data_IF_000254072200
#
_entry.id   IF_000254072200
#
_cell.length_a   1.000
_cell.length_b   1.000
_cell.length_c   1.000
_cell.angle_alpha   90.00
_cell.angle_beta   90.00
_cell.angle_gamma   90.00
#
_symmetry.space_group_name_H-M   'P 1'
#
loop_
_entity.id
_entity.type
_entity.pdbx_description
1 polymer ?
#
# COMPACT_ATOMS: atom_id res chain seq x y z
N UNK A 1 5.35 -23.74 -22.89
CA UNK A 1 5.27 -23.40 -21.53
C UNK A 1 4.27 -22.13 -21.43
N UNK A 2 3.77 -22.27 -20.22
CA UNK A 2 2.58 -21.05 -20.28
C UNK A 2 3.45 -19.62 -19.03
N UNK A 3 2.97 -18.68 -19.99
CA UNK A 3 3.31 -17.55 -19.27
C UNK A 3 3.62 -17.50 -17.44
N UNK A 4 2.86 -18.13 -16.62
CA UNK A 4 2.49 -18.41 -15.46
C UNK A 4 4.01 -19.11 -15.37
N UNK A 5 4.19 -19.99 -15.71
CA UNK A 5 5.21 -20.88 -15.54
C UNK A 5 6.51 -20.09 -15.82
N UNK A 6 6.74 -19.60 -16.79
CA UNK A 6 7.84 -18.66 -16.95
C UNK A 6 8.33 -17.57 -15.83
N UNK A 7 7.28 -16.99 -15.03
CA UNK A 7 7.26 -15.85 -14.38
C UNK A 7 7.50 -16.49 -13.03
N UNK A 8 6.81 -17.60 -12.56
CA UNK A 8 7.61 -18.32 -11.51
C UNK A 8 9.20 -19.05 -11.71
N UNK A 9 9.66 -19.37 -12.64
CA UNK A 9 10.85 -19.38 -12.70
C UNK A 9 11.80 -18.31 -12.56
N UNK A 10 11.20 -17.11 -12.88
CA UNK A 10 12.25 -16.31 -12.59
C UNK A 10 11.97 -15.65 -11.38
N UNK A 11 10.49 -15.77 -10.73
CA UNK A 11 10.58 -15.50 -9.28
C UNK A 11 11.10 -16.42 -8.76
N UNK A 12 11.53 -17.58 -9.06
CA UNK A 12 12.38 -18.63 -8.03
C UNK A 12 13.76 -18.34 -8.37
N UNK A 13 14.11 -18.12 -9.23
CA UNK A 13 15.51 -17.66 -9.72
C UNK A 13 16.21 -16.31 -8.81
N UNK A 14 15.21 -15.21 -8.44
CA UNK A 14 15.37 -13.98 -8.06
C UNK A 14 15.17 -14.07 -6.70
N UNK A 15 14.04 -14.46 -5.93
CA UNK A 15 13.48 -14.20 -5.03
C UNK A 15 13.94 -15.52 -3.69
N UNK A 16 14.11 -15.53 -2.76
CA UNK A 16 14.64 -16.36 -1.72
C UNK A 16 13.27 -16.88 -0.94
N UNK A 17 12.03 -16.51 -1.31
CA UNK A 17 11.26 -16.95 -1.03
C UNK A 17 10.73 -18.61 -0.68
N UNK A 18 10.29 -19.42 0.65
CA UNK A 18 9.96 -20.42 0.78
C UNK A 18 9.13 -21.54 -0.17
N UNK A 19 9.18 -22.55 -1.21
CA UNK A 19 8.47 -23.54 -1.96
C UNK A 19 6.69 -23.19 -1.67
N UNK A 20 6.43 -22.65 -0.34
CA UNK A 20 5.14 -23.03 0.15
C UNK A 20 4.53 -21.67 -0.12
N UNK A 21 5.14 -20.56 -0.18
CA UNK A 21 4.88 -19.28 -0.17
C UNK A 21 4.75 -19.34 -1.92
N UNK A 22 6.27 -19.69 -2.28
CA UNK A 22 5.80 -19.67 -4.26
C UNK A 22 4.67 -20.27 -4.44
N UNK A 23 4.37 -21.31 -3.97
CA UNK A 23 3.24 -22.29 -4.52
C UNK A 23 1.76 -21.79 -4.15
N UNK A 24 1.63 -20.93 -2.87
CA UNK A 24 0.39 -20.28 -2.64
C UNK A 24 0.50 -19.33 -3.43
N UNK A 25 1.34 -18.76 -3.75
CA UNK A 25 1.38 -17.47 -4.39
C UNK A 25 0.49 -17.43 -5.69
N UNK A 26 1.35 -18.45 -6.43
CA UNK A 26 0.75 -18.51 -8.28
C UNK A 26 -0.36 -19.27 -7.81
N UNK A 27 -0.81 -19.93 -6.89
CA UNK A 27 -2.04 -20.55 -6.82
C UNK A 27 -2.89 -19.35 -6.43
N UNK A 28 -3.21 -18.73 -5.38
CA UNK A 28 -4.15 -17.73 -4.74
C UNK A 28 -4.02 -16.49 -5.51
N UNK A 29 -2.74 -15.57 -5.14
CA UNK A 29 -2.94 -14.57 -5.89
C UNK A 29 -2.74 -14.40 -7.02
N UNK A 30 -1.68 -14.65 -7.95
CA UNK A 30 -1.02 -14.73 -9.36
C UNK A 30 -2.47 -14.45 -10.20
N UNK A 31 -2.54 -13.69 -10.86
CA UNK A 31 -3.00 -13.56 -12.16
C UNK A 31 -2.86 -13.25 -13.06
N UNK A 32 -2.91 -13.53 -14.80
CA UNK A 32 -2.66 -13.59 -15.51
C UNK A 32 -2.90 -12.38 -16.26
N UNK A 33 -3.61 -11.77 -16.11
CA UNK A 33 -3.68 -10.13 -16.98
C UNK A 33 -3.44 -9.07 -16.15
N UNK A 34 -3.19 -9.52 -15.32
CA UNK A 34 -2.12 -8.67 -14.36
C UNK A 34 -0.50 -9.28 -14.41
N UNK A 35 -0.42 -10.32 -15.26
CA UNK A 35 1.25 -10.46 -15.04
C UNK A 35 1.74 -9.87 -16.66
N UNK A 36 3.17 -9.13 -16.37
CA UNK A 36 3.80 -8.89 -17.38
C UNK A 36 5.31 -9.47 -17.56
N UNK A 37 5.28 -10.23 -18.43
CA UNK A 37 6.81 -10.57 -18.77
C UNK A 37 7.57 -10.13 -20.05
N UNK A 38 8.61 -9.82 -20.20
CA UNK A 38 9.21 -9.47 -21.01
C UNK A 38 10.05 -10.64 -21.56
N UNK A 39 10.61 -10.89 -23.20
CA UNK A 39 11.18 -12.06 -23.71
C UNK A 39 12.21 -11.06 -24.57
N UNK A 40 13.37 -12.07 -24.83
CA UNK A 40 14.67 -11.39 -25.43
C UNK A 40 14.19 -11.93 -26.76
N UNK A 41 15.19 -11.01 -28.13
CA UNK A 41 15.08 -11.30 -29.18
C UNK A 41 15.49 -13.05 -29.68
N UNK A 42 16.16 -14.04 -28.83
CA UNK A 42 15.54 -15.39 -28.65
C UNK A 42 14.23 -15.81 -28.57
N UNK A 43 13.41 -14.82 -28.07
CA UNK A 43 12.16 -15.37 -27.60
C UNK A 43 12.10 -16.24 -25.83
N UNK A 44 13.37 -16.16 -25.22
CA UNK A 44 13.28 -16.48 -23.74
C UNK A 44 12.71 -15.20 -22.72
N UNK A 45 12.02 -15.76 -21.86
CA UNK A 45 11.53 -15.34 -20.60
C UNK A 45 12.45 -14.28 -19.98
N UNK A 46 13.18 -12.63 -20.05
CA UNK A 46 14.06 -12.35 -19.39
C UNK A 46 13.60 -11.97 -18.19
N UNK A 47 12.50 -11.12 -18.04
CA UNK A 47 12.15 -9.88 -17.02
C UNK A 47 10.14 -9.89 -16.82
N UNK A 48 9.95 -9.82 -15.32
CA UNK A 48 8.77 -9.99 -14.93
C UNK A 48 8.60 -9.20 -14.04
N UNK A 49 7.06 -8.70 -14.29
CA UNK A 49 6.65 -8.06 -12.65
C UNK A 49 5.18 -8.55 -12.91
N UNK A 50 4.35 -8.13 -11.28
CA UNK A 50 2.86 -8.27 -11.82
C UNK A 50 2.28 -6.69 -11.39
N UNK A 51 1.42 -6.13 -11.92
CA UNK A 51 0.49 -4.87 -11.95
C UNK A 51 -0.58 -5.59 -11.05
N UNK A 52 -1.10 -5.40 -9.82
CA UNK A 52 -1.85 -6.05 -9.36
C UNK A 52 -2.87 -4.59 -9.18
N UNK A 53 -4.36 -4.89 -9.15
CA UNK A 53 -5.33 -3.76 -9.11
C UNK A 53 -5.83 -4.13 -7.62
N UNK A 54 -5.69 -2.92 -6.97
CA UNK A 54 -6.08 -1.98 -6.07
C UNK A 54 -7.23 -1.05 -5.93
N UNK A 55 -7.74 -0.98 -5.05
CA UNK A 55 -8.47 0.17 -5.07
C UNK A 55 -7.66 1.16 -3.56
N UNK A 56 -7.99 2.37 -3.59
CA UNK A 56 -7.54 3.64 -2.00
C UNK A 56 -8.53 4.19 -2.07
N UNK A 57 -8.08 4.17 -0.56
CA UNK A 57 -9.58 4.97 -0.46
C UNK A 57 -8.74 6.58 -0.27
N UNK A 58 -9.48 7.72 -0.66
CA UNK A 58 -8.40 8.99 -1.24
C UNK A 58 -9.54 10.17 -1.43
N UNK A 59 -9.11 10.79 -0.16
CA UNK A 59 -10.21 12.13 0.07
C UNK A 59 -11.77 11.80 0.11
N UNK A 60 -11.96 10.74 0.74
CA UNK A 60 -13.57 10.06 1.01
C UNK A 60 -14.15 9.67 0.02
N UNK A 61 -13.18 9.48 -1.59
CA UNK A 61 -13.83 8.34 -2.67
C UNK A 61 -12.62 7.15 -2.14
N UNK A 62 -13.29 6.11 -2.95
CA UNK A 62 -12.25 5.24 -3.93
C UNK A 62 -11.64 5.48 -5.18
N UNK A 63 -10.49 5.12 -4.99
CA UNK A 63 -9.63 5.54 -6.22
C UNK A 63 -9.11 4.26 -7.01
N UNK A 64 -8.89 3.93 -8.28
CA UNK A 64 -8.48 2.61 -8.95
C UNK A 64 -7.10 2.85 -8.54
N UNK A 65 -6.08 2.11 -8.02
CA UNK A 65 -4.82 2.13 -7.94
C UNK A 65 -4.01 0.90 -8.37
N UNK A 66 -2.72 0.49 -9.33
CA UNK A 66 -1.71 -0.19 -9.16
C UNK A 66 -0.88 -0.74 -8.17
N UNK A 67 -0.50 -1.71 -7.88
CA UNK A 67 0.50 -2.45 -7.00
C UNK A 67 1.98 -3.35 -8.40
N UNK A 68 3.26 -2.70 -8.24
CA UNK A 68 3.93 -3.40 -8.77
C UNK A 68 4.57 -4.66 -7.63
N UNK A 69 4.49 -5.97 -8.06
CA UNK A 69 4.87 -6.87 -7.03
C UNK A 69 5.94 -8.17 -8.02
N UNK A 70 6.75 -8.50 -7.33
CA UNK A 70 7.67 -9.29 -8.15
C UNK A 70 8.47 -9.04 -8.77
N UNK A 71 8.50 -8.00 -8.93
CA UNK A 71 9.42 -7.22 -10.48
C UNK A 71 10.88 -7.89 -10.73
N UNK A 72 11.90 -8.76 -11.50
CA UNK A 72 12.79 -9.46 -11.26
C UNK A 72 12.90 -9.39 -12.99
N UNK A 73 14.16 -9.78 -12.92
CA UNK A 73 14.94 -9.77 -14.02
C UNK A 73 16.02 -11.29 -13.83
N UNK A 74 16.31 -12.01 -15.09
CA UNK A 74 16.94 -12.89 -14.59
C UNK A 74 18.30 -12.90 -14.02
N UNK A 75 19.26 -13.41 -13.68
CA UNK A 75 20.50 -13.16 -13.10
C UNK A 75 21.81 -12.89 -14.13
N UNK A 76 21.27 -13.71 -15.32
CA UNK A 76 22.11 -13.53 -16.27
C UNK A 76 21.86 -12.20 -17.57
N UNK A 77 20.71 -11.70 -16.86
CA UNK A 77 19.77 -10.71 -18.20
C UNK A 77 20.07 -9.16 -17.29
N UNK A 78 20.72 -9.20 -16.22
CA UNK A 78 20.65 -7.73 -15.68
C UNK A 78 21.31 -6.90 -16.32
N UNK A 79 21.84 -5.48 -15.85
CA UNK A 79 22.35 -4.38 -16.52
C UNK A 79 21.97 -4.37 -17.90
N UNK A 80 21.09 -4.87 -18.80
CA UNK A 80 20.46 -4.58 -20.30
C UNK A 80 19.29 -4.05 -20.16
N UNK A 81 18.78 -3.60 -19.34
CA UNK A 81 17.90 -2.34 -19.56
C UNK A 81 16.56 -3.57 -19.60
N UNK A 82 16.21 -4.35 -19.27
CA UNK A 82 15.01 -4.95 -19.33
C UNK A 82 13.95 -5.14 -18.38
N UNK A 83 14.21 -4.80 -17.21
CA UNK A 83 13.40 -4.20 -16.18
C UNK A 83 12.81 -2.62 -16.13
N UNK A 84 13.60 -1.39 -16.85
CA UNK A 84 13.34 -0.30 -17.20
C UNK A 84 12.36 -0.13 -18.27
N UNK A 85 12.37 -1.34 -19.19
CA UNK A 85 11.39 -1.10 -20.50
C UNK A 85 10.16 -1.71 -19.56
N UNK A 86 10.37 -2.40 -19.25
CA UNK A 86 8.90 -3.44 -17.86
C UNK A 86 8.31 -2.48 -17.29
N UNK A 87 8.99 -1.81 -16.92
CA UNK A 87 8.81 -0.34 -15.58
C UNK A 87 7.70 0.82 -16.78
N UNK A 88 8.55 1.03 -17.57
CA UNK A 88 7.55 2.22 -18.74
C UNK A 88 6.63 1.35 -19.11
N UNK A 89 6.26 0.32 -19.40
CA UNK A 89 5.17 -0.39 -19.85
C UNK A 89 4.06 -0.56 -18.87
N UNK A 90 4.82 -0.88 -17.20
CA UNK A 90 3.97 -1.18 -16.89
C UNK A 90 3.14 0.62 -16.27
N UNK A 91 3.66 1.34 -16.31
CA UNK A 91 3.35 2.67 -15.83
C UNK A 91 2.20 2.98 -16.57
N UNK A 92 2.48 2.74 -18.48
CA UNK A 92 1.88 2.91 -19.62
C UNK A 92 0.11 2.18 -19.05
N UNK A 93 0.49 0.80 -18.98
CA UNK A 93 -0.40 0.43 -19.03
C UNK A 93 -1.68 0.53 -17.22
N UNK A 94 -0.95 0.85 -16.22
CA UNK A 94 -1.38 1.61 -14.70
C UNK A 94 -2.66 2.83 -15.77
N UNK A 95 -1.51 3.60 -16.42
CA UNK A 95 -2.70 4.80 -16.80
C UNK A 95 -3.52 4.72 -17.61
N UNK A 96 -3.70 3.78 -19.00
CA UNK A 96 -4.45 2.89 -19.71
C UNK A 96 -5.76 2.24 -18.76
N UNK A 97 -5.56 1.44 -17.86
CA UNK A 97 -6.57 1.34 -17.21
C UNK A 97 -7.09 2.30 -15.94
N UNK A 98 -6.58 3.48 -16.52
CA UNK A 98 -7.68 4.35 -15.73
C UNK A 98 -7.05 4.40 -14.15
N UNK A 99 -5.76 3.96 -13.51
CA UNK A 99 -5.58 3.96 -12.41
C UNK A 99 -5.11 5.27 -12.39
N UNK A 100 -5.25 5.78 -10.56
CA UNK A 100 -4.77 7.53 -10.18
C UNK A 100 -3.30 7.24 -9.78
N UNK A 101 -2.94 5.86 -9.30
CA UNK A 101 -1.35 5.84 -8.66
C UNK A 101 -1.08 4.72 -8.94
N UNK A 102 0.45 4.13 -9.57
CA UNK A 102 1.23 3.15 -9.20
C UNK A 102 2.02 2.95 -8.02
N UNK A 103 1.96 2.03 -7.27
CA UNK A 103 2.82 1.92 -6.19
C UNK A 103 3.55 0.65 -5.93
N UNK A 104 4.50 0.68 -5.23
CA UNK A 104 5.49 -0.42 -4.97
C UNK A 104 6.17 -0.31 -3.34
N UNK A 105 6.73 -1.55 -3.06
CA UNK A 105 7.56 -1.36 -1.87
C UNK A 105 8.78 -2.03 -2.33
N UNK A 106 10.21 -1.21 -2.22
CA UNK A 106 11.04 -1.31 -2.50
C UNK A 106 11.87 -2.48 -1.48
N UNK A 107 12.42 -3.90 -2.26
CA UNK A 107 12.46 -4.87 -1.41
C UNK A 107 13.39 -4.45 -0.59
N UNK A 108 14.75 -3.55 -0.99
CA UNK A 108 16.28 -3.09 0.15
C UNK A 108 15.66 -1.38 -0.15
N UNK A 109 16.86 -0.55 0.38
CA UNK A 109 17.50 0.94 0.09
C UNK A 109 17.95 1.61 -1.13
N UNK A 110 18.55 0.44 -1.84
CA UNK A 110 19.21 0.93 -3.53
C UNK A 110 17.76 0.99 -3.98
N UNK A 111 17.04 -0.07 -3.77
CA UNK A 111 16.01 0.02 -5.53
C UNK A 111 15.17 1.19 -4.70
N UNK A 112 14.52 2.04 -3.86
CA UNK A 112 14.44 3.30 -3.88
C UNK A 112 15.07 4.52 -5.22
N UNK A 113 16.16 4.26 -5.05
CA UNK A 113 16.86 5.13 -6.01
C UNK A 113 16.92 4.25 -7.35
N UNK A 114 16.80 3.36 -7.62
CA UNK A 114 16.17 2.41 -9.14
C UNK A 114 14.97 3.39 -9.69
N UNK A 115 13.52 3.31 -8.07
CA UNK A 115 11.96 3.70 -9.01
C UNK A 115 12.55 4.99 -8.96
N UNK A 116 12.87 6.21 -8.57
CA UNK A 116 12.69 7.56 -8.32
C UNK A 116 13.33 7.90 -9.92
N UNK A 117 13.73 7.37 -10.68
CA UNK A 117 14.05 7.44 -12.32
C UNK A 117 12.90 7.37 -12.48
N UNK A 118 11.86 6.77 -12.19
CA UNK A 118 10.27 6.81 -13.12
C UNK A 118 9.62 7.58 -12.69
N UNK A 119 9.47 8.04 -12.09
CA UNK A 119 8.70 9.54 -11.00
C UNK A 119 8.46 8.52 -10.30
N UNK A 120 8.97 7.43 -9.40
CA UNK A 120 8.44 7.47 -7.76
C UNK A 120 8.82 7.92 -7.22
N UNK A 121 8.13 8.65 -5.97
CA UNK A 121 8.45 9.25 -4.78
C UNK A 121 8.32 8.11 -3.41
N UNK A 122 8.97 8.60 -2.33
CA UNK A 122 8.80 8.03 -1.33
C UNK A 122 7.49 8.70 -0.30
N UNK A 123 6.80 8.26 -0.35
CA UNK A 123 5.29 8.43 0.22
C UNK A 123 4.51 7.55 1.05
N UNK A 124 4.66 6.58 0.98
CA UNK A 124 4.24 5.88 1.99
C UNK A 124 5.46 5.26 3.45
N UNK A 125 4.71 6.12 4.25
CA UNK A 125 5.44 5.53 5.47
C UNK A 125 4.67 4.62 7.03
N UNK A 126 5.90 3.97 7.47
CA UNK A 126 4.93 3.13 8.72
C UNK A 126 5.03 3.96 9.67
N UNK A 127 4.68 3.93 10.56
CA UNK A 127 5.29 4.40 12.56
C UNK A 127 5.61 2.65 13.16
N UNK A 128 7.12 2.90 13.40
CA UNK A 128 7.97 2.14 13.85
C UNK A 128 7.74 1.94 15.16
N UNK A 129 7.06 1.09 16.06
CA UNK A 129 7.26 1.71 17.64
C UNK A 129 7.31 0.08 18.23
N UNK A 130 8.14 0.30 19.46
CA UNK A 130 8.98 -0.94 19.62
C UNK A 130 8.69 -1.18 21.32
N UNK A 131 7.93 -2.21 21.69
CA UNK A 131 7.78 -2.34 23.00
C UNK A 131 8.84 -3.63 23.54
N UNK A 132 9.11 -3.51 25.32
CA UNK A 132 9.79 -3.95 25.86
C UNK A 132 8.93 -5.40 25.93
N UNK A 133 9.74 -6.78 26.83
CA UNK A 133 8.83 -7.88 26.66
C UNK A 133 8.03 -7.48 27.60
N UNK A 134 8.10 -6.64 28.83
CA UNK A 134 7.46 -6.56 29.98
C UNK A 134 5.90 -5.25 29.70
N UNK A 135 5.97 -4.71 28.44
CA UNK A 135 5.10 -3.82 28.10
C UNK A 135 4.09 -4.73 28.29
N UNK A 136 2.50 -4.59 29.22
CA UNK A 136 1.09 -5.29 28.88
C UNK A 136 0.47 -4.79 28.05
N UNK A 137 0.29 -3.72 27.56
CA UNK A 137 -0.56 -2.87 27.08
C UNK A 137 -2.10 -3.24 27.56
N UNK A 138 -2.06 -1.82 28.81
CA UNK A 138 -3.29 -1.85 29.45
C UNK A 138 -4.73 -1.15 28.61
N UNK A 139 -5.68 -1.83 29.02
CA UNK A 139 -6.77 -2.14 28.30
C UNK A 139 -7.61 -1.94 29.27
N UNK A 140 -8.88 -0.97 29.07
CA UNK A 140 -10.06 -0.33 30.20
C UNK A 140 -11.44 -1.56 29.57
N UNK A 141 -11.55 -1.29 28.57
CA UNK A 141 -12.72 -2.29 28.18
C UNK A 141 -12.70 -3.78 28.23
N UNK A 142 -13.47 -4.66 29.16
CA UNK A 142 -13.86 -5.76 28.34
C UNK A 142 -14.01 -6.40 27.04
N UNK A 143 -12.68 -7.10 26.62
CA UNK A 143 -12.85 -8.28 25.34
C UNK A 143 -12.58 -9.28 25.52
N UNK A 144 -13.16 -10.08 24.41
CA UNK A 144 -12.73 -11.33 23.85
C UNK A 144 -12.07 -11.83 22.77
N UNK A 145 -11.44 -12.43 22.39
CA UNK A 145 -10.76 -13.26 21.55
C UNK A 145 -12.34 -13.96 21.11
N UNK A 146 -12.20 -13.88 19.89
CA UNK A 146 -13.12 -14.71 18.84
C UNK A 146 -11.94 -15.83 18.05
N UNK A 147 -12.52 -16.73 17.89
CA UNK A 147 -11.45 -18.02 17.25
C UNK A 147 -11.88 -18.11 15.99
N UNK A 148 -13.09 -17.37 15.77
CA UNK A 148 -13.64 -17.80 13.99
C UNK A 148 -12.58 -16.50 13.39
N UNK A 149 -11.54 -16.69 12.90
CA UNK A 149 -10.93 -15.96 11.70
C UNK A 149 -11.39 -15.57 10.51
N UNK A 150 -11.96 -16.65 9.88
CA UNK A 150 -12.40 -16.53 8.39
C UNK A 150 -14.21 -16.75 7.90
N UNK A 151 -14.54 -16.00 8.97
CA UNK A 151 -16.21 -15.61 9.07
C UNK A 151 -16.75 -14.25 8.01
N UNK A 152 -17.35 -14.32 7.75
CA UNK A 152 -18.56 -13.56 7.21
C UNK A 152 -18.40 -12.04 7.73
N UNK A 153 -18.30 -12.37 9.07
CA UNK A 153 -18.51 -10.74 10.24
C UNK A 153 -17.02 -10.81 10.38
N UNK A 154 -16.25 -11.48 10.38
CA UNK A 154 -14.83 -10.84 10.86
C UNK A 154 -14.07 -9.86 9.20
N UNK A 155 -14.88 -10.64 8.01
CA UNK A 155 -14.46 -9.95 6.54
C UNK A 155 -15.64 -8.56 6.95
N UNK A 156 -16.49 -8.07 7.24
CA UNK A 156 -17.13 -7.05 7.38
C UNK A 156 -16.57 -6.43 8.13
N UNK A 157 -16.33 -6.86 9.70
CA UNK A 157 -15.40 -5.99 10.93
C UNK A 157 -14.16 -5.13 9.95
N UNK A 158 -13.50 -6.24 9.24
CA UNK A 158 -12.06 -5.64 8.25
C UNK A 158 -12.26 -4.50 7.16
N UNK A 159 -13.63 -4.55 6.68
CA UNK A 159 -13.78 -3.80 5.46
C UNK A 159 -14.31 -2.34 6.26
N UNK A 160 -14.72 -2.68 7.81
CA UNK A 160 -15.31 -1.60 7.96
C UNK A 160 -14.19 -0.48 8.81
N UNK A 161 -12.85 -1.44 9.10
CA UNK A 161 -11.59 -1.07 9.88
C UNK A 161 -11.06 -0.19 8.65
N UNK A 162 -10.65 -1.08 7.68
CA UNK A 162 -9.97 -0.03 6.18
C UNK A 162 -10.41 1.12 5.87
N UNK A 163 -11.82 0.84 5.80
CA UNK A 163 -12.66 2.21 5.23
C UNK A 163 -12.32 3.26 5.80
N UNK A 164 -12.23 2.90 7.22
CA UNK A 164 -12.48 4.35 8.51
C UNK A 164 -10.66 4.69 8.09
N UNK A 165 -9.73 4.46 7.39
CA UNK A 165 -8.57 5.11 6.96
C UNK A 165 -8.71 5.75 5.95
N UNK A 166 -8.26 6.77 5.92
CA UNK A 166 -8.35 8.11 5.29
C UNK A 166 -7.97 8.20 4.15
N UNK A 167 -6.53 7.63 3.79
CA UNK A 167 -5.56 7.57 2.47
C UNK A 167 -5.09 6.20 2.69
N UNK A 168 -5.72 4.70 2.80
CA UNK A 168 -5.02 3.61 2.77
C UNK A 168 -5.73 2.32 1.27
N UNK A 169 -4.37 1.58 1.20
CA UNK A 169 -4.53 0.39 0.02
C UNK A 169 -5.54 -0.14 0.31
N UNK A 170 -6.77 -0.32 -0.26
CA UNK A 170 -8.12 -1.25 0.14
C UNK A 170 -7.92 -2.77 -0.05
N UNK A 171 -7.53 -3.83 0.55
CA UNK A 171 -8.03 -5.19 0.14
C UNK A 171 -9.23 -5.78 -0.17
N UNK A 172 -9.55 -6.29 -1.33
CA UNK A 172 -10.91 -7.03 -1.26
C UNK A 172 -11.05 -8.12 -0.15
N UNK A 173 -12.18 -8.76 -0.01
CA UNK A 173 -12.41 -10.05 0.53
C UNK A 173 -11.54 -11.45 0.27
N UNK A 174 -10.87 -11.67 -1.62
CA UNK A 174 -9.86 -12.29 -1.58
C UNK A 174 -8.91 -12.33 -1.06
N UNK A 175 -8.10 -10.48 -0.97
CA UNK A 175 -6.82 -10.74 -0.60
C UNK A 175 -7.16 -10.44 0.68
N UNK A 176 -8.09 -10.67 1.23
CA UNK A 176 -8.09 -10.90 3.11
C UNK A 176 -7.97 -12.43 3.16
N UNK A 177 -8.28 -13.03 2.30
CA UNK A 177 -8.56 -14.63 2.76
C UNK A 177 -6.78 -14.71 2.56
N UNK A 178 -6.30 -14.11 1.21
CA UNK A 178 -5.13 -14.29 0.77
C UNK A 178 -3.75 -14.41 2.16
N UNK A 179 -4.46 -13.05 2.39
CA UNK A 179 -3.25 -12.61 3.66
C UNK A 179 -3.36 -13.75 5.32
N UNK A 180 -4.60 -14.22 5.44
CA UNK A 180 -4.59 -15.10 6.45
C UNK A 180 -4.13 -16.34 5.93
N UNK A 181 -3.65 -16.66 4.90
CA UNK A 181 -3.41 -17.88 4.14
C UNK A 181 -1.94 -17.65 3.83
N UNK A 182 -1.53 -16.65 3.44
CA UNK A 182 0.22 -16.47 4.28
C UNK A 182 0.29 -16.59 5.32
N UNK A 183 -0.14 -15.38 6.15
CA UNK A 183 0.56 -15.53 7.82
C UNK A 183 0.32 -16.72 8.38
N UNK A 184 -1.13 -17.75 8.32
CA UNK A 184 -0.79 -19.24 8.33
C UNK A 184 0.51 -19.77 7.55
N UNK A 185 1.05 -20.07 6.69
CA UNK A 185 2.03 -20.37 6.19
C UNK A 185 3.49 -19.75 6.97
N UNK A 186 3.32 -18.82 7.49
CA UNK A 186 4.62 -18.53 8.22
C UNK A 186 4.06 -18.77 9.80
N UNK A 187 2.99 -19.29 10.50
CA UNK A 187 3.16 -19.88 11.42
C UNK A 187 2.65 -18.36 12.41
N UNK A 188 2.34 -17.51 11.69
CA UNK A 188 1.61 -15.93 12.04
C UNK A 188 0.24 -16.07 13.40
N UNK A 189 -0.03 -15.12 13.41
CA UNK A 189 -1.23 -15.34 14.63
C UNK A 189 -2.22 -13.76 14.03
N UNK A 190 -2.59 -14.15 13.97
CA UNK A 190 -4.27 -13.86 13.65
C UNK A 190 -5.58 -13.36 14.66
N UNK A 191 -5.39 -12.56 15.43
CA UNK A 191 -6.00 -11.69 16.39
C UNK A 191 -7.43 -10.80 16.00
N UNK A 192 -8.67 -11.22 16.55
CA UNK A 192 -10.37 -11.05 16.04
C UNK A 192 -10.46 -10.63 17.79
N UNK A 193 -10.68 -9.14 18.09
CA UNK A 193 -11.29 -9.16 19.69
C UNK A 193 -12.81 -8.14 19.22
N UNK A 194 -13.52 -8.99 20.21
CA UNK A 194 -14.71 -8.90 20.44
C UNK A 194 -15.48 -7.91 21.89
N UNK A 195 -16.25 -7.62 21.69
CA UNK A 195 -17.12 -6.82 22.58
C UNK A 195 -18.90 -6.93 23.11
N UNK A 196 -19.02 -7.43 24.13
CA UNK A 196 -20.51 -8.16 24.31
C UNK A 196 -21.12 -6.23 24.69
N UNK A 197 -22.26 -6.59 24.20
CA UNK A 197 -23.01 -5.02 23.88
C UNK A 197 -24.49 -5.55 24.37
N UNK A 198 -25.17 -4.98 25.52
CA UNK A 198 -26.23 -5.79 25.90
C UNK A 198 -27.54 -5.28 24.42
N UNK A 199 -27.71 -5.00 23.63
CA UNK A 199 -28.79 -4.20 22.97
C UNK A 199 -28.51 -5.36 21.22
N UNK A 200 -26.71 -5.09 20.64
CA UNK A 200 -26.50 -5.57 19.63
C UNK A 200 -25.70 -7.37 19.67
N UNK A 201 -25.67 -7.80 21.12
CA UNK A 201 -24.79 -8.47 21.26
C UNK A 201 -23.37 -8.31 21.33
N UNK A 202 -22.31 -9.54 20.30
CA UNK A 202 -20.60 -9.64 20.67
C UNK A 202 -20.51 -8.77 18.72
N UNK A 203 -20.03 -7.57 19.56
CA UNK A 203 -19.32 -7.00 17.95
C UNK A 203 -17.72 -6.75 18.15
N UNK A 204 -17.38 -7.30 16.87
CA UNK A 204 -16.08 -7.01 16.78
C UNK A 204 -15.17 -5.62 16.46
N UNK A 205 -14.23 -5.50 17.72
CA UNK A 205 -13.83 -3.97 17.86
C UNK A 205 -12.74 -4.23 17.21
N UNK A 206 -11.77 -4.56 16.99
CA UNK A 206 -10.57 -4.57 16.59
C UNK A 206 -9.99 -5.92 16.27
N UNK A 207 -8.58 -5.72 15.50
CA UNK A 207 -7.93 -7.04 14.40
C UNK A 207 -6.17 -6.61 14.79
N UNK A 208 -5.74 -7.89 14.75
CA UNK A 208 -4.05 -7.90 14.39
C UNK A 208 -3.50 -8.79 14.01
N UNK A 209 -2.44 -8.24 12.97
CA UNK A 209 -1.59 -9.35 12.06
C UNK A 209 -0.13 -9.47 12.91
N UNK A 210 0.33 -10.61 13.27
CA UNK A 210 1.38 -10.88 14.08
C UNK A 210 2.44 -12.16 13.12
N UNK A 211 3.62 -12.49 12.95
CA UNK A 211 4.53 -13.11 12.76
C UNK A 211 6.02 -13.19 13.69
N UNK A 212 6.12 -14.08 13.85
CA UNK A 212 7.94 -14.25 15.06
C UNK A 212 8.94 -14.52 14.15
N UNK A 213 9.75 -13.08 14.35
CA UNK A 213 10.82 -12.67 13.22
C UNK A 213 12.19 -13.08 14.65
N UNK A 214 12.87 -13.97 14.40
CA UNK A 214 13.33 -14.27 15.41
C UNK A 214 13.37 -14.11 16.76
N UNK A 215 14.09 -13.32 18.13
CA UNK A 215 13.44 -12.99 19.41
C UNK A 215 11.89 -11.49 19.07
N UNK A 216 11.83 -11.50 18.17
CA UNK A 216 10.73 -10.58 18.09
C UNK A 216 9.01 -10.65 17.70
N UNK A 217 8.50 -10.23 17.95
CA UNK A 217 6.88 -10.65 17.74
C UNK A 217 6.75 -9.34 16.90
N UNK A 218 6.56 -9.36 15.60
CA UNK A 218 6.52 -8.06 14.35
C UNK A 218 5.03 -8.29 14.05
N UNK A 219 4.31 -7.28 14.45
CA UNK A 219 3.02 -7.09 14.32
C UNK A 219 2.85 -6.19 13.26
N UNK A 220 2.60 -6.73 12.10
CA UNK A 220 2.46 -5.94 10.95
C UNK A 220 1.25 -5.17 10.30
N UNK A 221 -0.19 -5.02 11.48
CA UNK A 221 -0.90 -4.33 11.45
C UNK A 221 -2.02 -4.53 12.62
N UNK A 222 -2.36 -3.41 13.08
CA UNK A 222 -3.71 -4.18 13.72
C UNK A 222 -4.81 -2.35 13.52
N UNK A 223 -5.92 -3.06 13.38
CA UNK A 223 -6.65 -2.04 13.14
C UNK A 223 -7.76 -2.09 14.89
N UNK A 224 -8.72 -1.07 14.70
CA UNK A 224 -9.34 -1.30 15.68
C UNK A 224 -10.62 0.27 15.75
N UNK A 225 -11.52 0.14 16.43
CA UNK A 225 -12.53 1.47 16.73
C UNK A 225 -11.69 2.41 17.34
N UNK A 226 -10.81 2.07 18.35
CA UNK A 226 -10.59 3.08 19.18
C UNK A 226 -9.04 2.11 19.49
N UNK A 227 -8.31 3.26 20.22
CA UNK A 227 -6.88 2.95 21.13
C UNK A 227 -6.70 1.99 22.02
N UNK A 228 -7.88 1.76 22.87
CA UNK A 228 -8.30 0.97 23.76
C UNK A 228 -8.56 -0.56 22.89
N UNK A 229 -9.41 -0.57 22.12
CA UNK A 229 -9.75 -1.94 21.57
C UNK A 229 -8.53 -1.91 20.63
N UNK A 230 -7.78 -1.40 20.08
CA UNK A 230 -6.35 -2.15 19.19
C UNK A 230 -5.42 -2.32 20.48
N UNK A 231 -5.09 -1.94 21.39
CA UNK A 231 -4.38 -2.15 22.58
C UNK A 231 -4.92 -3.93 23.64
N UNK A 232 -6.05 -4.70 23.36
CA UNK A 232 -6.52 -5.19 23.13
C UNK A 232 -6.07 -6.52 22.96
N UNK A 233 -6.16 -6.38 21.34
CA UNK A 233 -6.10 -7.13 20.14
C UNK A 233 -4.50 -7.31 20.27
N UNK A 234 -2.83 -6.34 20.59
CA UNK A 234 -2.43 -6.46 20.97
C UNK A 234 -1.65 -7.13 22.14
N UNK A 235 -2.59 -6.95 23.14
CA UNK A 235 -2.30 -7.93 24.56
C UNK A 235 -2.87 -9.33 24.08
N UNK A 236 -3.84 -9.17 23.36
CA UNK A 236 -3.55 -10.74 23.01
C UNK A 236 -3.33 -11.33 22.38
N UNK A 237 -2.45 -11.06 20.83
CA UNK A 237 -0.81 -11.09 20.34
C UNK A 237 0.00 -11.77 21.54
N UNK A 238 0.42 -10.52 22.31
CA UNK A 238 1.51 -10.94 23.44
C UNK A 238 0.75 -12.55 24.27
N UNK A 239 -0.62 -12.67 24.76
CA UNK A 239 -0.62 -13.99 25.82
C UNK A 239 -0.61 -15.26 24.44
N UNK A 240 -0.67 -14.71 23.65
CA UNK A 240 -0.03 -16.46 22.46
C UNK A 240 1.18 -16.25 22.04
N UNK A 241 2.01 -15.37 22.24
CA UNK A 241 2.99 -15.70 21.83
C UNK A 241 4.18 -15.25 22.97
N UNK A 242 3.72 -15.43 24.79
CA UNK A 242 4.72 -14.92 25.54
C UNK A 242 5.15 -14.10 25.72
N UNK A 243 6.62 -14.00 26.38
CA UNK A 243 7.27 -12.64 26.92
C UNK A 243 8.19 -11.68 25.42
N UNK A 244 7.81 -11.92 24.36
CA UNK A 244 8.61 -11.65 23.28
C UNK A 244 8.38 -9.77 23.68
N UNK A 245 9.74 -9.27 22.92
CA UNK A 245 9.90 -7.74 22.68
C UNK A 245 8.41 -7.79 21.58
N UNK A 246 7.55 -6.35 21.22
CA UNK A 246 7.11 -5.96 20.18
C UNK A 246 7.67 -5.15 19.41
N UNK A 247 7.53 -5.40 18.00
CA UNK A 247 7.52 -4.44 16.87
C UNK A 247 6.24 -4.15 16.27
N UNK A 248 5.85 -3.23 16.23
CA UNK A 248 4.60 -2.30 15.61
C UNK A 248 4.90 -1.77 14.80
N UNK A 249 4.05 -1.93 13.55
CA UNK A 249 4.27 -1.31 12.07
C UNK A 249 2.64 -0.39 11.92
N UNK A 250 2.80 0.43 12.59
CA UNK A 250 1.28 1.39 12.83
C UNK A 250 1.27 2.51 11.93
N UNK A 251 0.38 3.41 11.99
CA UNK A 251 -0.35 4.34 11.11
C UNK A 251 0.60 5.53 11.06
N UNK A 252 0.48 6.26 9.97
CA UNK A 252 1.70 7.06 10.16
C UNK A 252 1.64 8.20 11.12
N UNK A 253 0.25 8.60 11.02
CA UNK A 253 -0.57 9.49 12.11
C UNK A 253 -1.10 8.74 13.52
N UNK A 254 -0.56 7.99 13.97
CA UNK A 254 -0.87 7.44 15.34
C UNK A 254 -0.18 8.59 16.03
N UNK A 255 -0.83 8.96 17.48
CA UNK A 255 -0.54 9.86 18.79
C UNK A 255 0.56 8.91 19.10
N UNK A 256 0.63 7.93 19.29
CA UNK A 256 1.44 7.21 20.34
C UNK A 256 2.90 7.11 19.77
N UNK A 257 4.41 7.55 20.70
CA UNK A 257 5.32 7.44 19.91
C UNK A 257 5.95 6.50 19.26
N UNK A 258 6.85 6.71 18.57
CA UNK A 258 7.36 6.14 17.32
C UNK A 258 7.96 6.51 16.35
N UNK A 259 8.98 6.20 15.69
CA UNK A 259 9.99 6.54 14.27
C UNK A 259 9.28 6.70 12.77
N UNK A 260 8.70 7.50 11.90
CA UNK A 260 8.58 7.05 11.03
C UNK A 260 9.77 6.48 10.03
N UNK A 261 9.45 5.56 9.48
CA UNK A 261 10.03 4.72 8.78
C UNK A 261 9.58 4.48 7.04
N UNK A 262 10.52 5.05 6.00
CA UNK A 262 10.08 4.64 5.03
C UNK A 262 9.69 3.34 4.12
N UNK A 263 8.38 2.94 3.65
CA UNK A 263 7.85 1.45 3.53
C UNK A 263 7.56 1.27 2.34
N UNK A 264 6.89 2.52 1.58
CA UNK A 264 6.85 1.92 -0.41
C UNK A 264 6.97 3.23 -0.82
N UNK A 265 6.72 3.29 -1.83
CA UNK A 265 6.64 4.55 -2.73
C UNK A 265 5.61 4.11 -4.16
N UNK A 266 5.52 5.66 -4.30
CA UNK A 266 3.86 6.05 -5.01
C UNK A 266 4.39 6.86 -6.00
N UNK A 267 3.71 6.85 -7.16
CA UNK A 267 3.75 7.77 -8.45
C UNK A 267 2.02 7.84 -9.02
N UNK A 268 1.91 9.04 -9.17
CA UNK A 268 0.81 9.27 -10.10
C UNK A 268 0.84 9.35 -11.48
N UNK A 269 -0.16 8.14 -11.89
CA UNK A 269 -0.47 7.86 -13.29
C UNK A 269 -1.30 8.76 -14.04
N UNK A 270 -1.83 9.23 -13.34
CA UNK A 270 -2.88 10.18 -13.76
C UNK A 270 -3.45 11.13 -12.37
N UNK A 271 -2.75 12.25 -13.06
CA UNK A 271 -2.90 13.55 -12.05
C UNK A 271 -4.00 14.13 -11.82
N UNK A 272 -5.05 14.43 -12.92
CA UNK A 272 -6.39 14.88 -13.11
C UNK A 272 -7.23 14.46 -12.38
N UNK A 273 -7.18 12.59 -12.33
CA UNK A 273 -8.12 12.10 -10.83
C UNK A 273 -7.62 12.33 -9.80
N UNK A 274 -6.52 12.32 -9.48
CA UNK A 274 -5.90 13.21 -8.11
C UNK A 274 -6.71 14.61 -7.85
N UNK A 275 -6.36 15.36 -8.51
CA UNK A 275 -7.17 16.55 -8.21
C UNK A 275 -8.32 16.61 -8.48
N UNK A 276 -9.07 16.30 -9.22
CA UNK A 276 -10.74 15.95 -9.36
C UNK A 276 -11.51 14.90 -7.83
N UNK A 277 -10.81 14.16 -7.30
CA UNK A 277 -11.21 13.89 -6.02
C UNK A 277 -11.04 14.68 -4.96
N UNK A 278 -9.70 15.13 -4.97
CA UNK A 278 -9.20 16.50 -3.39
C UNK A 278 -10.29 17.69 -4.11
N UNK A 279 -10.37 18.20 -5.44
CA UNK A 279 -11.41 18.94 -5.67
C UNK A 279 -12.99 18.95 -4.97
N UNK A 280 -13.96 17.94 -5.10
CA UNK A 280 -14.81 16.98 -4.84
C UNK A 280 -14.84 17.27 -3.23
N UNK A 281 -13.80 16.75 -2.57
CA UNK A 281 -13.67 16.65 -1.20
C UNK A 281 -13.59 18.03 -0.38
N UNK A 282 -13.26 18.93 -1.24
CA UNK A 282 -13.38 20.44 -0.45
C UNK A 282 -13.43 21.26 -2.05
N UNK A 283 -14.67 21.61 -1.77
CA UNK A 283 -15.09 22.55 -2.66
C UNK A 283 -14.70 24.08 -2.82
N UNK A 284 -14.05 24.28 -1.95
CA UNK A 284 -13.31 25.88 -1.72
C UNK A 284 -12.02 25.77 -1.85
N UNK A 285 -11.01 24.23 -2.43
CA UNK A 285 -10.26 24.77 -2.57
C UNK A 285 -10.00 24.95 -3.88
N UNK A 286 -8.91 25.80 -4.25
CA UNK A 286 -8.77 26.64 -5.37
C UNK A 286 -6.74 26.44 -5.55
N UNK A 287 -6.71 25.88 -6.42
CA UNK A 287 -5.20 26.10 -7.10
C UNK A 287 -5.08 26.14 -8.49
N UNK A 288 -3.81 26.80 -8.99
CA UNK A 288 -3.28 26.34 -10.56
C UNK A 288 -2.31 25.34 -10.46
N UNK A 289 -1.88 24.56 -11.29
CA UNK A 289 -0.64 23.50 -10.63
C UNK A 289 -0.44 22.85 -12.38
N UNK A 290 0.51 23.21 -12.86
CA UNK A 290 1.67 22.74 -13.79
C UNK A 290 1.91 21.66 -13.12
N UNK A 291 1.90 20.68 -13.51
CA UNK A 291 2.66 19.40 -13.86
C UNK A 291 3.51 19.05 -15.12
N UNK A 292 4.64 18.32 -14.71
CA UNK A 292 5.43 17.89 -15.59
C UNK A 292 5.95 16.37 -15.82
N UNK A 293 5.97 15.56 -16.78
CA UNK A 293 5.85 14.32 -16.69
C UNK A 293 7.02 13.21 -17.93
N UNK A 294 7.79 13.10 -17.70
CA UNK A 294 8.48 12.56 -19.04
C UNK A 294 8.05 11.55 -19.99
N UNK A 295 7.72 10.53 -18.57
CA UNK A 295 6.70 9.06 -19.28
C UNK A 295 5.64 9.19 -19.16
N UNK A 296 4.77 9.63 -18.93
CA UNK A 296 3.29 9.79 -18.96
C UNK A 296 2.56 11.24 -19.35
N UNK A 297 3.72 12.32 -20.37
CA UNK A 297 3.52 13.42 -20.60
C UNK A 297 1.31 13.91 -21.20
N UNK A 298 1.10 12.75 -21.85
CA UNK A 298 -0.34 13.16 -22.50
C UNK A 298 -1.06 12.40 -21.10
N UNK A 299 -1.05 11.96 -20.19
CA UNK A 299 -1.61 12.05 -18.97
C UNK A 299 -1.48 13.13 -17.88
N UNK A 300 -0.09 13.60 -17.75
CA UNK A 300 0.00 14.43 -16.35
C UNK A 300 0.75 15.85 -16.93
N UNK A 301 1.17 16.09 -18.31
CA UNK A 301 2.30 17.27 -18.56
C UNK A 301 1.16 18.33 -18.73
N UNK A 302 0.40 18.77 -18.15
CA UNK A 302 -0.80 19.79 -18.28
C UNK A 302 -0.76 20.84 -17.18
N UNK A 303 -1.62 22.05 -17.63
CA UNK A 303 -1.69 22.79 -16.40
C UNK A 303 -3.41 22.59 -15.74
N UNK A 304 -3.66 22.08 -14.70
CA UNK A 304 -4.81 21.52 -13.78
C UNK A 304 -4.93 23.04 -13.10
N UNK A 305 -6.63 23.30 -13.31
CA UNK A 305 -6.96 24.54 -12.79
C UNK A 305 -8.31 23.73 -12.01
N UNK A 306 -8.12 23.37 -10.23
CA UNK A 306 -8.74 23.30 -9.23
C UNK A 306 -9.72 24.65 -9.06
N UNK A 307 -10.93 24.25 -8.92
CA UNK A 307 -12.11 25.07 -8.41
C UNK A 307 -13.29 25.25 -8.52
N UNK A 308 -13.95 25.03 -7.52
CA UNK A 308 -15.56 25.14 -7.06
C UNK A 308 -15.78 23.62 -7.23
N UNK A 309 -14.83 22.73 -6.63
CA UNK A 309 -15.44 21.26 -6.61
C UNK A 309 -15.11 20.37 -7.66
N UNK A 310 -14.35 20.92 -8.86
CA UNK A 310 -13.60 20.82 -10.02
C UNK A 310 -12.52 20.97 -10.48
N UNK A 311 -11.89 19.85 -11.75
CA UNK A 311 -10.10 19.71 -11.43
C UNK A 311 -10.30 20.05 -13.21
N UNK A 312 -10.06 20.58 -14.26
CA UNK A 312 -9.96 21.17 -15.47
C UNK A 312 -8.54 21.10 -16.18
N UNK A 313 -8.26 20.88 -17.05
CA UNK A 313 -6.96 21.03 -17.90
C UNK A 313 -7.27 21.95 -18.77
N UNK A 314 -6.08 23.26 -18.70
CA UNK A 314 -6.26 24.67 -19.51
C UNK A 314 -4.89 24.37 -19.34
N UNK A 315 -4.36 24.22 -20.94
CA UNK A 315 -2.73 24.15 -21.17
C UNK A 315 -2.67 25.60 -21.89
N UNK A 316 -3.61 26.71 -22.13
CA UNK A 316 -3.75 28.04 -22.27
C UNK A 316 -3.67 28.75 -21.48
N UNK A 317 -3.79 28.29 -20.05
CA UNK A 317 -3.62 28.98 -19.12
C UNK A 317 -3.04 30.29 -18.99
N UNK A 318 -2.72 31.62 -19.10
CA UNK A 318 -1.57 32.26 -18.91
C UNK A 318 -1.98 33.41 -17.46
N UNK A 319 -2.55 32.75 -16.56
CA UNK A 319 -2.46 33.61 -15.01
C UNK A 319 -1.17 33.17 -14.40
N UNK A 320 -1.42 33.47 -13.42
CA UNK A 320 -0.46 32.63 -12.33
C UNK A 320 -0.54 31.23 -11.91
N UNK A 321 0.27 30.36 -11.82
CA UNK A 321 0.45 29.40 -11.33
C UNK A 321 1.10 29.31 -9.84
N UNK A 322 0.41 28.63 -8.65
CA UNK A 322 0.79 28.33 -7.51
C UNK A 322 1.91 27.09 -7.55
N UNK A 323 2.26 26.20 -8.41
CA UNK A 323 3.22 25.39 -8.25
C UNK A 323 3.46 25.07 -10.04
N UNK A 324 4.53 24.46 -10.37
CA UNK A 324 5.30 24.40 -11.45
C UNK A 324 6.24 23.14 -11.19
N UNK A 325 5.78 21.57 -11.21
CA UNK A 325 6.25 20.80 -10.54
C UNK A 325 6.40 19.75 -11.27
N UNK A 326 7.47 18.70 -11.10
CA UNK A 326 7.80 17.28 -11.43
C UNK A 326 6.69 16.19 -10.97
N UNK A 327 6.14 15.15 -11.29
CA UNK A 327 5.39 14.42 -11.51
C UNK A 327 5.98 13.75 -9.52
N UNK A 328 6.67 13.63 -9.92
CA UNK A 328 7.67 13.02 -8.13
C UNK A 328 6.92 14.16 -6.95
N UNK A 329 7.45 15.69 -7.83
CA UNK A 329 7.17 16.35 -6.46
C UNK A 329 5.55 16.84 -6.17
N UNK A 330 5.12 16.32 -6.89
CA UNK A 330 3.51 16.56 -7.25
C UNK A 330 3.34 15.49 -6.34
N UNK A 331 3.80 14.28 -5.93
CA UNK A 331 3.49 12.90 -5.06
C UNK A 331 3.83 13.60 -3.44
N UNK A 332 4.97 13.90 -3.53
CA UNK A 332 5.50 14.61 -2.39
C UNK A 332 4.70 15.60 -1.74
N UNK A 333 3.63 16.26 -2.43
CA UNK A 333 2.69 17.66 -1.71
C UNK A 333 1.54 17.01 -1.65
N UNK A 334 1.23 16.07 -2.73
CA UNK A 334 -0.17 15.47 -1.94
C UNK A 334 -0.16 14.57 -0.95
N UNK A 335 1.00 13.71 -0.60
CA UNK A 335 1.30 12.88 0.35
C UNK A 335 1.42 13.40 2.31
N UNK A 336 1.82 14.62 1.81
CA UNK A 336 2.62 15.06 2.55
C UNK A 336 3.89 14.40 3.22
N UNK A 337 4.96 14.19 2.25
CA UNK A 337 5.75 12.69 2.41
C UNK A 337 7.06 14.04 2.50
N UNK A 338 7.24 15.31 2.26
CA UNK A 338 8.40 16.40 2.29
C UNK A 338 7.93 17.72 3.16
N UNK A 339 9.07 18.00 3.44
CA UNK A 339 8.96 19.38 4.82
C UNK A 339 8.45 20.20 3.79
N UNK A 340 8.22 20.16 2.64
CA UNK A 340 7.31 20.92 1.89
C UNK A 340 5.83 20.96 1.88
N UNK A 341 6.19 19.89 1.78
CA UNK A 341 4.20 19.85 1.84
C UNK A 341 3.52 19.70 3.20
N UNK A 342 4.38 20.16 4.31
CA UNK A 342 3.85 20.83 5.63
C UNK A 342 3.91 22.44 5.57
N UNK A 343 4.57 23.18 4.53
CA UNK A 343 4.59 24.28 4.58
C UNK A 343 3.62 25.17 4.02
N UNK A 344 2.90 24.16 3.16
CA UNK A 344 2.12 24.64 1.76
C UNK A 344 0.68 24.42 2.43
N UNK A 345 0.29 25.09 2.01
CA UNK A 345 -1.88 25.21 2.43
C UNK A 345 -2.37 24.19 1.43
N UNK A 346 -2.04 22.75 1.16
CA UNK A 346 -2.49 21.76 0.14
C UNK A 346 -3.47 20.89 1.13
N UNK A 347 -4.41 20.54 1.05
CA UNK A 347 -5.21 19.68 1.38
C UNK A 347 -4.35 18.11 1.22
N UNK A 348 -3.46 17.91 2.12
CA UNK A 348 -2.03 16.87 1.95
C UNK A 348 -3.01 15.51 2.69
N UNK A 349 -2.45 14.34 2.57
CA UNK A 349 -3.16 13.08 3.27
C UNK A 349 -1.93 12.25 3.32
N UNK A 350 -1.75 11.54 4.88
CA UNK A 350 -0.95 10.78 5.10
C UNK A 350 -1.25 9.25 4.42
N UNK A 351 -0.43 8.60 2.74
CA UNK A 351 -1.10 7.47 2.35
C UNK A 351 -0.32 6.08 3.83
N UNK A 352 -1.12 5.18 3.94
CA UNK A 352 -1.09 4.07 4.66
C UNK A 352 -1.03 2.40 3.41
N UNK A 353 -0.11 1.69 3.15
CA UNK A 353 0.18 0.47 2.38
C UNK A 353 0.33 -0.74 3.58
N UNK A 354 -0.35 -1.59 3.90
CA UNK A 354 -0.03 -2.69 4.96
C UNK A 354 -0.39 -3.78 3.96
N UNK A 355 -0.06 -5.03 4.70
CA UNK A 355 -0.52 -6.08 4.51
C UNK A 355 -0.67 -7.04 2.72
N UNK A 356 0.62 -6.03 2.07
CA UNK A 356 1.09 -6.60 0.89
C UNK A 356 1.65 -8.24 1.12
N UNK A 357 1.09 -8.76 -0.35
CA UNK A 357 1.71 -10.15 -0.37
C UNK A 357 2.99 -9.74 -1.18
N UNK A 358 4.25 -10.00 -0.80
CA UNK A 358 5.15 -9.54 -1.55
C UNK A 358 6.52 -9.70 -1.38
#
# INVERSE_FOLDING_TARGET
MSKRDEIKKIWTECFKDSREYVDMFFDQVYRDDEAMLLTDQSGSAVSSLLLQRYAMSFHGSEAPVSYIAGAATRRSKRGQGYMSSLMIDALRESAVRGDMLCSLIPADEALFFFYRRYGFSTVFYTKEQRFTAFHSFPVKGDYHHVENDASDEVWCAFDRFQRRRQCYVLHSRRDFFNILSDLKSDNGNFVVMARDDEDSGSEIVSMAWAVRHDDILLVTDVMGEDSDARSGALRQLRCLNGDMPVLLYGHPDDSMGGRLMPRAMGRFVNVGKALENIAASDPKFKTCIKVSDELLPEYNSHKFIVADGRCEIDDAYGGKLDFDVTVDVFADIVFSSSAIGSIIRFPSVRPMISLMLD
#
